data_IF_599412177259
#
_entry.id   IF_599412177259
#
_cell.length_a   1.000
_cell.length_b   1.000
_cell.length_c   1.000
_cell.angle_alpha   90.00
_cell.angle_beta   90.00
_cell.angle_gamma   90.00
#
_symmetry.space_group_name_H-M   'P 1'
#
loop_
_entity.id
_entity.type
_entity.pdbx_description
1 polymer ?
#
# COMPACT_ATOMS: atom_id res chain seq x y z
N UNK A 1 -30.06 -13.10 8.14
CA UNK A 1 -30.59 -11.71 8.21
C UNK A 1 -29.76 -11.20 7.66
N UNK A 2 -30.16 -9.77 6.97
CA UNK A 2 -29.25 -9.15 5.86
C UNK A 2 -27.96 -8.49 7.37
N UNK A 3 -27.03 -8.59 7.40
CA UNK A 3 -25.96 -8.22 7.97
C UNK A 3 -26.11 -6.57 8.09
N UNK A 4 -26.23 -5.92 8.90
CA UNK A 4 -26.02 -4.58 9.46
C UNK A 4 -24.80 -3.98 8.53
N UNK A 5 -24.48 -2.93 7.51
CA UNK A 5 -23.60 -2.71 6.59
C UNK A 5 -22.64 -2.10 8.06
N UNK A 6 -23.18 -1.29 8.82
CA UNK A 6 -22.33 -0.18 9.81
C UNK A 6 -21.79 -1.54 10.95
N UNK A 7 -22.67 -2.16 11.10
CA UNK A 7 -22.44 -3.16 11.88
C UNK A 7 -21.12 -4.13 11.68
N UNK A 8 -20.80 -4.85 10.50
CA UNK A 8 -20.32 -5.33 9.37
C UNK A 8 -18.54 -4.60 9.86
N UNK A 9 -18.85 -2.88 9.30
CA UNK A 9 -18.09 -2.02 8.84
C UNK A 9 -17.24 -1.57 10.47
N UNK A 10 -17.76 -1.86 11.63
CA UNK A 10 -17.60 -1.93 12.85
C UNK A 10 -16.97 -2.76 13.39
N UNK A 11 -16.93 -3.88 13.10
CA UNK A 11 -15.93 -4.77 12.85
C UNK A 11 -14.88 -5.23 12.30
N UNK A 12 -14.75 -5.12 11.30
CA UNK A 12 -13.78 -4.53 10.63
C UNK A 12 -12.60 -3.38 10.98
N UNK A 13 -13.36 -2.26 11.22
CA UNK A 13 -12.45 -1.47 11.79
C UNK A 13 -11.88 -1.74 13.20
N UNK A 14 -12.49 -2.63 14.34
CA UNK A 14 -11.88 -3.02 15.39
C UNK A 14 -10.60 -4.24 14.88
N UNK A 15 -11.10 -5.19 13.67
CA UNK A 15 -9.94 -6.24 13.44
C UNK A 15 -8.35 -5.42 13.32
N UNK A 16 -9.24 -4.57 12.51
CA UNK A 16 -7.96 -3.26 12.09
C UNK A 16 -6.97 -2.59 13.08
N UNK A 17 -7.77 -2.03 13.83
CA UNK A 17 -7.41 -0.72 14.90
C UNK A 17 -6.74 -1.83 15.85
N UNK A 18 -7.35 -2.86 16.14
CA UNK A 18 -7.09 -3.52 17.45
C UNK A 18 -6.04 -4.67 17.41
N UNK A 19 -5.99 -5.73 16.08
CA UNK A 19 -5.42 -7.04 16.04
C UNK A 19 -4.75 -6.57 14.87
N UNK A 20 -4.16 -5.48 14.40
CA UNK A 20 -3.20 -5.42 13.21
C UNK A 20 -3.83 -6.12 12.26
N UNK A 21 -4.95 -6.21 11.61
CA UNK A 21 -5.31 -6.82 10.04
C UNK A 21 -5.01 -5.79 9.19
N UNK A 22 -4.59 -5.89 8.07
CA UNK A 22 -4.49 -5.52 6.94
C UNK A 22 -6.10 -4.81 6.35
N UNK A 23 -6.12 -3.53 6.01
CA UNK A 23 -7.46 -2.80 6.18
C UNK A 23 -7.47 -3.38 4.44
N UNK A 24 -7.15 -3.83 3.42
CA UNK A 24 -7.11 -4.16 1.87
C UNK A 24 -7.55 -5.51 2.15
N UNK A 25 -6.76 -6.45 3.20
CA UNK A 25 -7.29 -7.72 2.72
C UNK A 25 -8.09 -8.35 3.67
N UNK A 26 -8.97 -7.17 5.20
CA UNK A 26 -9.80 -7.82 5.43
C UNK A 26 -11.06 -6.71 5.05
N UNK A 27 -10.86 -5.85 4.40
CA UNK A 27 -12.29 -5.72 3.71
C UNK A 27 -12.48 -6.46 2.59
N UNK A 28 -11.66 -7.03 1.87
CA UNK A 28 -11.39 -7.90 0.68
C UNK A 28 -12.49 -9.12 1.28
N UNK A 29 -11.60 -9.88 2.35
CA UNK A 29 -12.56 -11.44 2.95
C UNK A 29 -13.90 -10.83 3.48
N UNK A 30 -13.88 -9.65 4.32
CA UNK A 30 -15.58 -9.09 4.31
C UNK A 30 -16.59 -9.19 3.78
N UNK A 31 -16.02 -8.70 2.33
CA UNK A 31 -16.81 -8.42 1.08
C UNK A 31 -17.17 -9.69 0.38
N UNK A 32 -16.28 -10.19 0.54
CA UNK A 32 -16.56 -12.36 -0.05
C UNK A 32 -17.22 -13.18 0.61
N UNK A 33 -17.37 -12.95 1.95
CA UNK A 33 -18.34 -13.57 3.13
C UNK A 33 -19.54 -13.45 2.89
N UNK A 34 -19.42 -11.86 2.70
CA UNK A 34 -21.27 -11.43 2.39
C UNK A 34 -21.93 -10.91 1.43
N UNK A 35 -23.05 -11.06 1.41
CA UNK A 35 -24.11 -10.84 0.16
C UNK A 35 -24.13 -9.49 0.08
N UNK A 36 -23.44 -8.10 0.20
CA UNK A 36 -24.05 -7.11 0.11
C UNK A 36 -24.31 -6.66 -1.33
N UNK A 37 -25.28 -5.76 -1.44
CA UNK A 37 -25.34 -5.03 -2.83
C UNK A 37 -24.08 -4.05 -3.20
N UNK A 38 -24.39 -3.31 -3.88
CA UNK A 38 -22.82 -2.70 -5.23
C UNK A 38 -23.19 -1.39 -4.08
N UNK A 39 -24.26 -0.58 -3.33
CA UNK A 39 -24.14 0.43 -2.98
C UNK A 39 -23.46 -0.06 -1.55
N UNK A 40 -24.17 -0.90 -0.73
CA UNK A 40 -23.64 -1.58 0.62
C UNK A 40 -22.07 -1.82 0.60
N UNK A 41 -21.73 -2.61 -0.43
CA UNK A 41 -20.15 -2.47 -0.67
C UNK A 41 -19.87 -1.35 -0.62
N UNK A 42 -20.01 -0.22 -1.49
CA UNK A 42 -19.22 0.82 -1.61
C UNK A 42 -19.40 1.62 -0.16
N UNK A 43 -20.33 1.76 0.29
CA UNK A 43 -20.52 2.35 1.79
C UNK A 43 -19.82 1.68 3.11
N UNK A 44 -19.07 0.62 2.80
CA UNK A 44 -19.14 -0.51 3.64
C UNK A 44 -17.37 0.20 3.74
N UNK A 45 -17.17 -0.10 2.14
CA UNK A 45 -15.58 0.46 2.10
C UNK A 45 -15.15 1.58 2.21
N UNK A 46 -15.85 2.62 2.35
CA UNK A 46 -16.14 3.91 2.28
C UNK A 46 -15.79 4.43 3.98
N UNK A 47 -16.83 3.77 4.65
CA UNK A 47 -16.51 3.96 6.10
C UNK A 47 -15.50 3.34 6.56
N UNK A 48 -15.02 2.12 6.37
CA UNK A 48 -13.92 0.82 7.34
C UNK A 48 -13.07 2.32 6.54
N UNK A 49 -11.98 2.74 5.26
CA UNK A 49 -11.33 3.11 5.06
C UNK A 49 -11.20 4.30 5.70
N UNK A 50 -12.13 5.32 5.26
CA UNK A 50 -12.37 6.29 5.79
C UNK A 50 -12.12 6.91 7.12
N UNK A 51 -12.58 5.63 8.22
CA UNK A 51 -12.74 5.60 9.91
C UNK A 51 -11.24 5.45 10.25
N UNK A 52 -10.19 4.75 9.58
CA UNK A 52 -9.11 4.15 9.60
C UNK A 52 -8.32 5.37 9.41
N UNK A 53 -8.26 5.87 8.14
CA UNK A 53 -7.25 6.75 7.37
C UNK A 53 -7.47 8.12 8.51
N UNK A 54 -8.19 8.75 9.11
CA UNK A 54 -8.86 9.95 10.03
C UNK A 54 -9.00 9.90 11.26
N UNK A 55 -8.22 8.43 11.59
CA UNK A 55 -8.47 8.39 13.23
C UNK A 55 -8.35 9.95 14.49
N UNK A 56 -7.63 10.09 14.05
CA UNK A 56 -6.61 11.43 14.76
C UNK A 56 -7.43 12.40 14.70
N UNK A 57 -7.96 12.55 13.74
CA UNK A 57 -8.46 14.16 13.11
C UNK A 57 -10.32 13.49 13.44
N UNK A 58 -10.86 12.34 13.55
CA UNK A 58 -12.07 11.98 14.00
C UNK A 58 -11.82 11.74 15.92
N UNK A 59 -10.92 11.95 16.73
CA UNK A 59 -11.10 11.92 17.84
C UNK A 59 -10.59 13.04 18.43
N UNK A 60 -9.97 14.11 17.51
CA UNK A 60 -9.87 15.49 18.06
C UNK A 60 -11.31 15.85 17.91
N UNK A 61 -11.91 15.63 16.67
CA UNK A 61 -13.42 16.37 17.06
C UNK A 61 -14.41 16.05 18.05
N UNK A 62 -14.26 14.61 18.15
CA UNK A 62 -14.78 13.96 19.32
C UNK A 62 -14.33 14.48 21.24
N UNK A 63 -13.03 14.58 20.69
CA UNK A 63 -12.45 15.17 22.03
C UNK A 63 -13.37 16.19 22.97
N UNK A 64 -13.86 17.26 22.65
CA UNK A 64 -14.69 18.31 23.45
C UNK A 64 -15.76 17.47 23.99
N UNK A 65 -16.74 16.82 23.14
CA UNK A 65 -17.95 16.44 23.69
C UNK A 65 -17.73 14.85 24.91
N UNK A 66 -16.58 13.98 24.90
CA UNK A 66 -16.47 13.46 26.43
C UNK A 66 -15.65 13.73 27.59
N UNK A 67 -16.81 13.76 27.97
CA UNK A 67 -16.93 14.58 29.69
C UNK A 67 -16.44 13.21 30.97
N UNK A 68 -16.28 11.97 30.08
CA UNK A 68 -16.29 10.77 31.34
C UNK A 68 -15.36 10.10 30.18
N UNK A 69 -14.67 8.86 30.75
CA UNK A 69 -13.92 7.78 30.67
C UNK A 69 -15.23 7.17 29.44
N UNK A 70 -14.65 6.78 28.52
CA UNK A 70 -15.53 5.81 27.56
C UNK A 70 -14.76 4.77 27.13
N UNK A 71 -15.40 3.63 26.76
CA UNK A 71 -14.37 2.22 26.33
C UNK A 71 -13.99 2.67 25.00
N UNK A 72 -13.09 1.50 25.01
CA UNK A 72 -12.26 1.82 23.99
C UNK A 72 -13.17 1.50 22.45
N UNK A 73 -13.91 0.56 22.91
CA UNK A 73 -14.74 0.13 21.37
C UNK A 73 -15.75 1.65 21.37
N UNK A 74 -16.78 1.80 22.51
CA UNK A 74 -17.50 2.57 22.07
C UNK A 74 -17.07 4.52 21.15
N UNK A 75 -15.03 4.66 21.36
CA UNK A 75 -15.00 5.48 21.28
C UNK A 75 -14.78 5.43 19.73
N UNK A 76 -13.96 3.92 19.31
CA UNK A 76 -14.11 3.66 17.68
C UNK A 76 -15.57 3.79 17.15
N UNK A 77 -16.69 3.16 17.64
CA UNK A 77 -17.74 3.14 17.02
C UNK A 77 -18.19 4.97 17.33
N UNK A 78 -18.14 6.16 17.95
CA UNK A 78 -18.01 7.07 17.87
C UNK A 78 -17.21 7.77 16.45
N UNK A 79 -15.84 7.24 16.40
CA UNK A 79 -15.54 7.28 15.30
C UNK A 79 -15.77 6.98 14.04
N UNK A 80 -16.38 6.08 13.97
CA UNK A 80 -17.09 5.88 12.60
C UNK A 80 -18.41 6.51 12.53
N UNK A 81 -19.15 7.15 13.69
CA UNK A 81 -20.45 7.91 13.01
C UNK A 81 -19.57 9.13 12.69
N UNK A 82 -18.66 10.04 13.73
CA UNK A 82 -18.38 11.19 13.28
C UNK A 82 -17.67 11.19 11.39
N UNK A 83 -17.32 10.00 11.40
CA UNK A 83 -17.06 10.24 10.13
C UNK A 83 -17.67 10.03 9.04
N UNK A 84 -18.84 9.12 9.16
CA UNK A 84 -20.18 9.38 7.94
C UNK A 84 -20.79 10.85 8.45
N UNK A 85 -20.51 11.66 9.42
CA UNK A 85 -21.26 13.31 9.44
C UNK A 85 -20.59 13.71 8.87
N UNK A 86 -18.89 14.12 9.04
CA UNK A 86 -18.50 15.02 8.52
C UNK A 86 -18.02 14.86 6.80
N UNK A 87 -17.77 13.53 6.64
CA UNK A 87 -17.35 13.38 5.04
C UNK A 87 -18.17 12.57 4.33
N UNK A 88 -19.41 12.08 4.59
CA UNK A 88 -20.37 11.59 4.03
C UNK A 88 -21.77 12.20 3.74
N UNK A 89 -21.92 12.82 3.21
CA UNK A 89 -23.11 14.27 2.83
C UNK A 89 -24.72 13.61 2.08
N UNK A 90 -24.43 12.05 1.94
CA UNK A 90 -26.02 11.21 1.65
C UNK A 90 -26.38 10.79 2.50
N UNK A 91 -25.54 10.66 3.62
CA UNK A 91 -25.93 10.08 4.96
C UNK A 91 -26.65 10.71 5.93
N UNK A 92 -28.10 10.55 6.02
CA UNK A 92 -28.93 10.82 7.16
C UNK A 92 -28.38 11.26 8.71
N UNK A 93 -28.59 12.22 9.25
CA UNK A 93 -28.24 12.45 10.78
C UNK A 93 -28.97 11.38 11.85
N UNK A 94 -29.70 11.15 11.04
CA UNK A 94 -30.54 10.52 12.42
C UNK A 94 -30.43 9.12 11.89
N UNK A 95 -30.19 8.49 10.89
CA UNK A 95 -29.97 7.02 10.10
C UNK A 95 -28.36 7.03 11.20
N UNK A 96 -27.60 7.87 11.14
CA UNK A 96 -26.00 7.37 11.81
C UNK A 96 -26.02 7.06 13.63
N UNK A 97 -27.16 8.51 13.60
CA UNK A 97 -27.40 7.88 15.45
C UNK A 97 -27.88 6.89 16.04
N UNK A 98 -29.10 6.34 14.77
CA UNK A 98 -30.10 5.26 15.45
C UNK A 98 -29.10 3.83 15.11
N UNK A 99 -28.48 3.56 14.05
CA UNK A 99 -27.12 2.81 13.53
C UNK A 99 -26.48 2.83 15.49
N UNK A 100 -25.68 3.97 15.11
CA UNK A 100 -24.51 4.14 16.40
C UNK A 100 -25.14 3.42 17.92
N UNK A 101 -26.39 4.07 17.99
CA UNK A 101 -26.96 3.57 19.41
C UNK A 101 -27.48 1.79 19.23
N UNK A 102 -27.68 1.44 18.33
CA UNK A 102 -28.31 -0.08 18.33
C UNK A 102 -27.21 -0.70 18.68
N UNK A 103 -25.82 -0.46 17.83
CA UNK A 103 -24.91 -1.43 17.69
C UNK A 103 -24.04 -1.10 19.44
N UNK A 104 -24.17 0.23 19.95
CA UNK A 104 -23.81 0.45 21.29
C UNK A 104 -24.71 -0.58 22.22
N UNK A 105 -26.39 -0.66 21.97
CA UNK A 105 -26.95 -1.24 23.30
C UNK A 105 -26.40 -2.87 22.90
N UNK A 106 -26.61 -3.57 21.69
CA UNK A 106 -25.90 -4.81 21.38
C UNK A 106 -24.96 -5.17 21.84
N UNK A 107 -23.66 -4.53 22.17
CA UNK A 107 -22.20 -4.75 22.29
C UNK A 107 -22.34 -4.54 23.75
N UNK A 108 -23.25 -3.42 24.51
CA UNK A 108 -23.07 -2.64 25.62
C UNK A 108 -23.87 -2.56 26.62
N UNK A 109 -25.36 -2.73 26.16
CA UNK A 109 -26.39 -2.62 26.83
C UNK A 109 -26.97 -1.09 26.77
N UNK A 110 -27.84 -1.02 26.81
CA UNK A 110 -28.79 0.55 27.43
C UNK A 110 -27.96 1.43 28.06
N UNK A 111 -27.03 1.69 28.98
CA UNK A 111 -26.38 2.59 29.06
C UNK A 111 -25.26 2.78 27.98
N UNK A 112 -24.51 2.04 27.29
CA UNK A 112 -23.40 2.33 26.68
C UNK A 112 -24.13 3.10 25.23
N UNK A 113 -25.40 2.92 24.67
CA UNK A 113 -26.64 3.04 23.75
C UNK A 113 -26.80 4.93 24.19
N UNK A 114 -27.48 5.28 25.40
CA UNK A 114 -27.50 6.16 26.03
C UNK A 114 -26.37 7.37 25.91
N UNK A 115 -25.28 6.87 26.34
CA UNK A 115 -23.99 7.46 26.08
C UNK A 115 -23.99 8.00 24.77
N UNK A 116 -23.69 7.07 23.82
CA UNK A 116 -23.59 7.24 22.17
C UNK A 116 -24.40 8.22 21.80
N UNK A 117 -25.66 8.37 22.06
CA UNK A 117 -27.13 9.03 21.40
C UNK A 117 -26.54 10.42 22.12
N UNK A 118 -26.34 10.78 23.43
CA UNK A 118 -25.70 11.77 23.83
C UNK A 118 -24.85 12.82 23.41
N UNK A 119 -23.61 11.62 23.32
CA UNK A 119 -22.94 12.44 22.57
C UNK A 119 -22.86 12.96 21.04
N UNK A 120 -23.54 11.92 20.04
CA UNK A 120 -23.75 12.16 18.82
C UNK A 120 -24.85 13.55 19.17
N UNK A 121 -25.80 13.61 19.59
CA UNK A 121 -26.56 14.52 19.31
C UNK A 121 -26.09 16.04 19.79
N UNK A 122 -25.38 15.86 20.64
CA UNK A 122 -24.31 17.48 20.92
C UNK A 122 -23.62 17.85 20.52
N UNK A 123 -22.93 16.79 19.77
CA UNK A 123 -21.96 17.08 18.40
C UNK A 123 -22.34 17.48 17.82
N UNK A 124 -23.77 17.06 17.18
CA UNK A 124 -24.11 17.91 15.97
C UNK A 124 -25.13 18.66 15.57
N UNK A 125 -24.99 19.05 16.94
CA UNK A 125 -25.53 20.57 17.34
C UNK A 125 -24.68 21.96 18.30
N UNK A 126 -23.52 21.47 17.95
CA UNK A 126 -22.44 22.36 18.03
C UNK A 126 -21.57 22.25 17.28
N UNK A 127 -20.74 23.38 16.73
CA UNK A 127 -19.43 23.39 15.73
C UNK A 127 -18.57 22.82 16.11
N UNK A 128 -18.05 22.03 15.10
CA UNK A 128 -16.56 20.84 15.47
C UNK A 128 -15.41 22.00 15.84
N UNK A 129 -14.65 21.68 16.36
CA UNK A 129 -13.43 22.77 17.04
C UNK A 129 -12.71 22.35 15.49
N UNK A 130 -11.60 23.84 15.63
CA UNK A 130 -10.87 24.36 13.89
C UNK A 130 -9.56 23.72 14.03
N UNK A 131 -8.98 23.52 13.46
CA UNK A 131 -7.43 23.37 13.18
C UNK A 131 -7.15 24.45 13.16
N UNK A 132 -6.91 25.11 12.40
CA UNK A 132 -6.47 26.40 12.50
C UNK A 132 -6.44 27.30 14.23
N UNK A 133 -6.91 26.61 15.21
CA UNK A 133 -6.64 27.25 16.60
C UNK A 133 -5.25 26.44 17.20
N UNK A 134 -5.14 25.70 16.32
CA UNK A 134 -3.71 25.30 16.85
C UNK A 134 -2.65 25.90 16.43
N UNK A 135 -2.02 26.53 17.19
CA UNK A 135 -0.82 27.38 17.34
C UNK A 135 0.31 26.18 16.73
N UNK A 136 0.82 25.16 17.10
CA UNK A 136 1.83 24.44 16.43
C UNK A 136 1.49 23.50 14.96
N UNK A 137 2.18 23.93 14.25
CA UNK A 137 2.12 23.54 12.60
C UNK A 137 2.10 22.06 12.68
N UNK A 138 3.37 21.47 13.22
CA UNK A 138 3.20 19.93 13.28
C UNK A 138 2.23 19.38 14.16
N UNK A 139 1.84 19.96 15.46
CA UNK A 139 0.90 19.23 15.72
C UNK A 139 -0.46 19.80 15.04
N UNK A 140 -0.66 20.77 14.18
CA UNK A 140 -1.85 20.55 13.57
C UNK A 140 -1.83 19.55 12.31
N UNK A 141 -0.62 19.67 11.22
CA UNK A 141 -0.67 18.41 10.63
C UNK A 141 -0.38 16.90 11.21
N UNK A 142 -0.53 16.69 12.64
CA UNK A 142 -0.77 15.74 13.02
C UNK A 142 -1.99 15.12 13.11
N UNK A 143 -3.06 16.06 13.61
CA UNK A 143 -4.50 15.93 13.47
C UNK A 143 -5.12 15.92 12.17
N UNK A 144 -4.64 17.42 11.48
CA UNK A 144 -5.74 17.62 10.22
C UNK A 144 -5.31 16.22 9.17
N UNK A 145 -4.17 15.74 9.28
CA UNK A 145 -4.13 14.75 8.18
C UNK A 145 -3.71 13.06 8.89
N UNK A 146 -4.16 13.23 10.44
CA UNK A 146 -4.27 11.69 10.81
C UNK A 146 -3.23 11.46 10.88
N UNK A 147 -1.85 11.93 11.32
CA UNK A 147 -0.61 11.50 10.60
C UNK A 147 0.11 11.46 12.45
N UNK A 148 0.81 10.36 13.05
CA UNK A 148 1.05 10.49 14.15
C UNK A 148 2.55 11.45 14.03
N UNK A 149 2.86 12.27 15.09
CA UNK A 149 3.64 13.35 15.27
C UNK A 149 5.10 13.10 15.39
N UNK A 150 5.30 11.86 14.81
CA UNK A 150 6.77 11.59 15.23
C UNK A 150 7.39 11.39 13.40
N UNK A 151 6.35 10.70 12.75
CA UNK A 151 6.95 10.86 11.38
C UNK A 151 6.98 12.12 11.10
N UNK A 152 6.20 13.42 11.21
CA UNK A 152 5.69 14.23 10.65
C UNK A 152 7.26 14.95 11.08
N UNK A 153 7.69 14.63 12.80
CA UNK A 153 9.12 15.68 13.19
C UNK A 153 10.14 15.10 12.08
N UNK A 154 9.86 13.60 11.85
CA UNK A 154 11.23 12.98 10.95
C UNK A 154 11.04 14.03 9.86
N UNK A 155 9.79 13.70 8.96
CA UNK A 155 10.08 13.89 7.52
C UNK A 155 10.13 15.74 7.51
N UNK A 156 9.91 16.45 8.17
CA UNK A 156 10.01 17.41 8.33
C UNK A 156 11.86 18.09 8.59
N UNK A 157 12.44 17.20 9.09
CA UNK A 157 13.85 17.18 9.30
C UNK A 157 14.61 17.07 7.94
N UNK A 158 14.09 16.35 6.91
CA UNK A 158 14.81 15.70 5.89
C UNK A 158 13.66 16.12 4.30
N UNK A 159 13.12 16.75 4.63
CA UNK A 159 12.07 17.17 3.46
C UNK A 159 11.75 18.43 3.93
N UNK A 160 11.82 19.12 5.08
CA UNK A 160 10.92 20.51 4.90
C UNK A 160 9.87 20.18 5.48
N UNK A 161 8.86 21.65 6.06
CA UNK A 161 8.04 21.42 6.65
C UNK A 161 6.43 21.77 5.57
N UNK A 162 7.09 22.28 4.60
CA UNK A 162 6.31 22.18 3.58
C UNK A 162 5.90 21.24 2.31
N UNK A 163 7.16 20.31 2.37
CA UNK A 163 6.80 19.11 1.50
C UNK A 163 6.12 18.43 2.07
N UNK A 164 6.67 18.41 3.39
CA UNK A 164 6.06 17.09 4.30
C UNK A 164 4.78 17.50 4.61
N UNK A 165 4.14 18.87 4.44
CA UNK A 165 2.49 18.85 4.42
C UNK A 165 1.95 17.91 2.58
N UNK A 166 2.50 18.63 2.02
CA UNK A 166 1.95 18.11 0.55
C UNK A 166 1.78 16.61 0.48
N UNK A 167 2.95 16.37 1.11
CA UNK A 167 3.15 14.34 1.34
C UNK A 167 2.07 14.31 2.05
N UNK A 168 1.68 14.98 3.24
CA UNK A 168 0.59 14.01 4.52
C UNK A 168 -0.94 14.41 3.57
N UNK A 169 -0.79 15.72 2.37
CA UNK A 169 -2.12 15.50 1.98
C UNK A 169 -2.40 14.97 0.75
N UNK A 170 -1.56 14.55 0.18
CA UNK A 170 -1.42 13.31 -1.29
C UNK A 170 -1.77 12.59 -0.20
N UNK A 171 -1.76 12.02 1.20
CA UNK A 171 -2.05 10.43 1.52
C UNK A 171 -3.85 10.57 1.73
N UNK A 172 -4.47 11.69 1.82
CA UNK A 172 -5.75 11.87 2.00
C UNK A 172 -6.60 11.74 0.34
N UNK A 173 -6.02 12.13 -0.37
CA UNK A 173 -6.36 12.26 -1.81
C UNK A 173 -6.57 10.35 -2.68
N UNK A 174 -7.99 10.38 -3.22
CA UNK A 174 -8.22 9.29 -4.22
C UNK A 174 -7.35 9.20 -5.26
N UNK A 175 -6.65 8.46 -5.55
CA UNK A 175 -6.54 7.64 -6.75
C UNK A 175 -6.85 6.89 -7.50
N UNK A 176 -6.37 6.78 -8.82
CA UNK A 176 -7.18 5.63 -9.77
C UNK A 176 -6.97 4.35 -9.56
N UNK A 177 -7.75 3.60 -9.59
CA UNK A 177 -6.78 1.45 -9.81
C UNK A 177 -5.98 1.66 -10.60
N UNK A 178 -4.89 1.16 -10.84
CA UNK A 178 -3.54 0.64 -11.47
C UNK A 178 -3.67 -0.95 -12.11
N UNK A 179 -3.81 -0.98 -13.20
CA UNK A 179 -3.09 -2.30 -13.80
C UNK A 179 -2.06 -2.32 -14.95
N UNK A 180 -1.70 -3.06 -14.78
CA UNK A 180 -0.48 -3.86 -15.52
C UNK A 180 -1.19 -4.77 -16.21
N UNK A 181 -1.21 -4.53 -17.84
CA UNK A 181 -1.31 -5.46 -18.88
C UNK A 181 -0.51 -6.23 -19.34
N UNK A 182 -0.98 -7.39 -19.18
CA UNK A 182 -0.18 -8.82 -19.71
C UNK A 182 -0.41 -9.29 -21.19
N UNK A 183 0.49 -8.48 -21.91
CA UNK A 183 1.14 -8.41 -23.16
C UNK A 183 1.73 -9.74 -23.89
N UNK A 184 2.00 -10.82 -22.92
CA UNK A 184 2.30 -12.33 -23.00
C UNK A 184 0.81 -12.73 -23.36
N UNK A 185 -0.52 -12.89 -23.25
CA UNK A 185 -1.84 -12.89 -23.41
C UNK A 185 -2.43 -12.11 -24.87
N UNK A 186 -2.45 -11.18 -25.03
CA UNK A 186 -3.02 -10.43 -25.94
C UNK A 186 -2.30 -9.09 -26.21
N UNK A 187 -2.78 -8.67 -27.39
CA UNK A 187 -2.27 -7.05 -27.70
C UNK A 187 -2.83 -6.30 -26.34
N UNK A 188 -2.45 -4.87 -25.87
CA UNK A 188 -2.71 -3.51 -25.35
C UNK A 188 -4.43 -3.28 -25.60
N UNK A 189 -4.63 -3.27 -27.37
CA UNK A 189 -5.89 -2.78 -27.68
C UNK A 189 -6.57 -3.88 -27.42
N UNK A 190 -6.33 -5.37 -28.12
CA UNK A 190 -7.32 -6.32 -27.40
C UNK A 190 -7.59 -6.48 -25.63
N UNK A 191 -6.54 -6.37 -24.78
CA UNK A 191 -7.00 -5.97 -23.51
C UNK A 191 -7.80 -5.01 -23.16
N UNK A 192 -7.57 -3.75 -24.34
CA UNK A 192 -8.48 -2.26 -23.49
C UNK A 192 -10.30 -2.49 -23.92
N UNK A 193 -10.20 -3.01 -25.46
CA UNK A 193 -10.84 -3.07 -25.76
C UNK A 193 -12.21 -4.76 -24.93
N UNK A 194 -11.32 -5.78 -24.12
CA UNK A 194 -12.39 -6.38 -23.39
C UNK A 194 -12.52 -5.94 -22.16
N UNK A 195 -11.70 -5.01 -21.66
CA UNK A 195 -11.80 -4.31 -20.61
C UNK A 195 -13.43 -3.08 -20.54
N UNK A 196 -13.23 -2.49 -21.75
CA UNK A 196 -14.38 -2.02 -22.55
C UNK A 196 -15.60 -2.26 -22.38
N UNK A 197 -16.03 -3.69 -22.73
CA UNK A 197 -17.00 -4.53 -23.04
C UNK A 197 -17.18 -5.07 -21.62
N UNK A 198 -16.46 -5.41 -20.69
CA UNK A 198 -16.85 -5.61 -19.51
C UNK A 198 -17.63 -4.21 -18.82
N UNK A 199 -17.82 -3.19 -19.47
CA UNK A 199 -18.12 -2.12 -18.57
C UNK A 199 -17.45 -1.26 -17.72
N UNK A 200 -16.00 -1.15 -18.00
CA UNK A 200 -14.94 -0.42 -17.59
C UNK A 200 -14.45 1.03 -18.22
N UNK A 201 -14.44 2.28 -17.24
CA UNK A 201 -13.33 3.33 -17.77
C UNK A 201 -12.07 3.35 -17.68
N UNK A 202 -11.28 2.68 -18.90
CA UNK A 202 -10.08 2.54 -18.96
C UNK A 202 -8.86 3.88 -20.03
N UNK A 203 -8.00 4.13 -19.74
CA UNK A 203 -7.73 5.53 -20.03
C UNK A 203 -6.09 4.56 -19.74
N UNK A 204 -5.00 4.77 -21.18
CA UNK A 204 -3.70 4.72 -21.02
C UNK A 204 -2.89 5.42 -20.52
N UNK A 205 -2.23 5.10 -19.58
CA UNK A 205 -0.98 5.54 -18.62
C UNK A 205 0.00 6.44 -19.79
N UNK A 206 0.62 7.47 -19.51
CA UNK A 206 1.32 8.40 -20.20
C UNK A 206 3.00 8.14 -20.76
N UNK A 207 2.91 7.41 -19.37
CA UNK A 207 4.76 7.02 -19.20
C UNK A 207 5.14 5.50 -19.50
N UNK A 208 4.08 4.44 -19.24
CA UNK A 208 4.20 3.21 -18.96
C UNK A 208 3.52 2.63 -20.06
N UNK A 209 3.46 2.06 -21.53
CA UNK A 209 2.76 1.42 -22.74
C UNK A 209 1.42 0.32 -22.40
N UNK A 210 2.19 -0.57 -20.92
CA UNK A 210 1.52 -1.40 -20.39
C UNK A 210 0.57 -1.07 -19.12
N UNK A 211 0.97 0.19 -18.78
CA UNK A 211 0.10 0.26 -17.29
C UNK A 211 -1.43 1.29 -17.89
N UNK A 212 -2.69 0.46 -17.33
CA UNK A 212 -3.94 1.34 -17.71
C UNK A 212 -4.43 1.73 -16.18
N UNK A 213 -5.45 2.28 -16.29
CA UNK A 213 -5.78 3.20 -15.26
C UNK A 213 -7.26 3.11 -15.49
N UNK A 214 -7.91 2.55 -14.49
CA UNK A 214 -9.30 1.70 -14.31
C UNK A 214 -10.33 2.46 -13.39
N UNK A 215 -11.22 2.99 -14.15
CA UNK A 215 -12.57 3.18 -13.53
C UNK A 215 -13.88 3.03 -13.76
N UNK A 216 -15.03 3.00 -12.74
CA UNK A 216 -16.16 2.48 -12.81
C UNK A 216 -16.01 1.16 -11.59
N UNK A 217 -16.40 0.33 -11.68
CA UNK A 217 -16.55 -0.78 -10.49
C UNK A 217 -14.95 -1.62 -10.46
N UNK A 218 -14.77 -2.22 -9.30
CA UNK A 218 -14.06 -2.72 -8.59
C UNK A 218 -13.05 -3.91 -9.54
N UNK A 219 -12.10 -3.79 -10.28
CA UNK A 219 -11.48 -4.07 -11.65
C UNK A 219 -11.21 -5.82 -10.64
N UNK A 220 -11.41 -6.97 -9.84
CA UNK A 220 -11.70 -7.68 -9.31
C UNK A 220 -12.47 -8.51 -9.65
N UNK A 221 -13.40 -7.96 -9.81
CA UNK A 221 -14.59 -8.61 -10.29
C UNK A 221 -14.54 -9.50 -12.04
N UNK A 222 -13.55 -7.58 -12.60
CA UNK A 222 -13.87 -8.20 -14.33
C UNK A 222 -13.34 -9.92 -14.33
N UNK A 223 -13.67 -9.92 -15.89
CA UNK A 223 -13.01 -11.55 -16.45
C UNK A 223 -11.66 -11.27 -16.69
N UNK A 224 -11.32 -10.66 -17.32
CA UNK A 224 -10.09 -9.96 -18.05
C UNK A 224 -9.46 -9.51 -16.48
N UNK A 225 -9.06 -9.76 -15.14
CA UNK A 225 -8.28 -10.25 -14.06
C UNK A 225 -8.34 -10.96 -13.64
N UNK A 226 -9.43 -11.92 -13.73
CA UNK A 226 -9.43 -13.27 -13.65
C UNK A 226 -8.78 -14.47 -14.43
N UNK A 227 -8.50 -13.98 -15.68
CA UNK A 227 -8.30 -14.71 -17.02
C UNK A 227 -7.02 -14.41 -16.76
N UNK A 228 -6.46 -13.22 -16.15
CA UNK A 228 -4.84 -13.20 -15.82
C UNK A 228 -4.19 -11.99 -17.36
N UNK A 229 -5.70 -10.97 -18.28
CA UNK A 229 -5.20 -10.22 -19.08
C UNK A 229 -4.51 -9.11 -17.93
N UNK A 230 -5.06 -8.77 -17.00
CA UNK A 230 -4.36 -7.36 -16.61
C UNK A 230 -3.95 -7.78 -14.94
N UNK A 231 -3.39 -7.46 -14.54
CA UNK A 231 -2.55 -7.65 -12.29
C UNK A 231 -3.10 -6.21 -11.95
N UNK A 232 -3.48 -6.27 -11.33
CA UNK A 232 -3.64 -4.71 -9.98
C UNK A 232 -2.17 -4.49 -9.75
N UNK A 233 -1.42 -2.95 -9.95
CA UNK A 233 -0.34 -3.18 -9.66
C UNK A 233 -0.37 -1.46 -9.45
N UNK A 234 0.42 -1.01 -8.37
CA UNK A 234 0.34 0.52 -8.71
C UNK A 234 1.63 0.71 -9.68
N UNK A 235 1.73 1.60 -9.92
CA UNK A 235 2.73 2.45 -11.52
C UNK A 235 4.29 2.34 -10.92
N UNK A 236 4.13 3.09 -9.80
CA UNK A 236 5.24 3.30 -9.51
C UNK A 236 6.41 1.91 -9.24
N UNK A 237 5.55 0.64 -8.49
CA UNK A 237 5.76 -0.65 -8.75
C UNK A 237 6.20 -1.36 -9.52
N UNK A 238 5.81 -1.11 -11.21
CA UNK A 238 5.78 -1.32 -12.18
C UNK A 238 6.96 -0.79 -13.07
N UNK A 239 7.87 0.42 -12.46
CA UNK A 239 9.22 0.67 -12.58
C UNK A 239 10.05 0.07 -12.70
N UNK A 240 9.50 -0.94 -11.15
CA UNK A 240 10.94 -1.79 -10.94
C UNK A 240 11.68 -2.98 -11.86
N UNK A 241 10.54 -3.82 -12.89
CA UNK A 241 10.98 -4.07 -14.06
C UNK A 241 11.13 -3.48 -15.20
N UNK A 242 10.91 -1.95 -15.62
CA UNK A 242 11.25 -1.07 -16.04
C UNK A 242 12.65 -0.84 -16.51
N UNK A 243 13.25 -0.76 -14.91
CA UNK A 243 14.58 0.06 -14.81
C UNK A 243 15.40 -1.46 -14.75
N UNK A 244 15.23 -2.67 -14.46
CA UNK A 244 15.52 -3.39 -14.38
C UNK A 244 16.15 -3.74 -15.64
N UNK A 245 15.69 -3.59 -17.07
CA UNK A 245 15.99 -3.85 -18.09
C UNK A 245 16.43 -4.89 -18.66
N UNK A 246 15.73 -6.23 -17.98
CA UNK A 246 16.22 -7.34 -18.49
C UNK A 246 16.46 -7.87 -19.93
N UNK A 247 17.60 -8.57 -20.05
CA UNK A 247 17.96 -9.11 -21.05
C UNK A 247 17.19 -10.99 -21.34
N UNK A 248 16.64 -10.77 -22.53
CA UNK A 248 15.56 -12.09 -22.90
C UNK A 248 16.12 -13.81 -21.90
N UNK A 249 17.41 -13.66 -22.01
CA UNK A 249 18.22 -15.07 -21.70
C UNK A 249 18.69 -14.72 -20.13
N UNK A 250 18.10 -13.50 -19.37
CA UNK A 250 18.35 -13.42 -17.90
C UNK A 250 17.71 -14.40 -17.09
N UNK A 251 18.84 -14.85 -15.82
CA UNK A 251 18.57 -15.75 -14.85
C UNK A 251 18.07 -14.40 -13.43
N UNK A 252 17.22 -14.36 -13.45
CA UNK A 252 16.80 -13.21 -11.76
C UNK A 252 16.26 -14.25 -10.74
N UNK A 253 16.71 -13.67 -9.98
CA UNK A 253 16.26 -13.98 -8.85
C UNK A 253 14.90 -12.52 -8.02
N UNK A 254 14.12 -12.97 -7.34
CA UNK A 254 13.40 -12.11 -6.67
C UNK A 254 13.65 -12.66 -5.50
N UNK A 255 14.43 -11.94 -4.46
CA UNK A 255 14.27 -12.38 -3.28
C UNK A 255 13.26 -12.43 -1.74
N UNK A 256 12.40 -11.73 -2.09
CA UNK A 256 11.40 -11.06 -1.30
C UNK A 256 9.54 -10.75 -2.31
N UNK A 257 9.49 -12.06 -2.90
CA UNK A 257 9.10 -11.82 -3.70
C UNK A 257 7.11 -11.69 -3.42
N UNK A 258 6.95 -12.25 -2.60
CA UNK A 258 5.27 -12.23 -2.11
C UNK A 258 4.90 -10.56 -1.89
N UNK A 259 3.56 -10.74 -2.73
CA UNK A 259 2.80 -11.49 -2.94
C UNK A 259 3.24 -11.90 -4.96
N UNK A 260 4.15 -11.72 -5.39
CA UNK A 260 4.59 -12.03 -6.69
C UNK A 260 4.24 -10.99 -7.45
N UNK A 261 3.97 -9.62 -7.45
CA UNK A 261 3.28 -8.65 -8.53
C UNK A 261 4.60 -8.30 -9.29
N UNK A 262 5.66 -8.40 -8.65
CA UNK A 262 7.26 -7.99 -9.57
C UNK A 262 7.67 -9.33 -10.11
N UNK A 263 7.92 -9.99 -9.50
CA UNK A 263 8.14 -11.26 -10.06
C UNK A 263 7.53 -12.22 -11.54
N UNK A 264 6.13 -11.99 -11.17
CA UNK A 264 5.53 -11.91 -12.86
C UNK A 264 5.76 -11.30 -13.54
N UNK A 265 5.85 -9.92 -13.23
CA UNK A 265 6.09 -8.14 -14.31
C UNK A 265 7.45 -9.25 -14.74
N UNK A 266 8.59 -9.28 -14.28
CA UNK A 266 9.87 -9.58 -15.06
C UNK A 266 9.99 -10.86 -15.51
N UNK A 267 8.74 -11.83 -15.08
CA UNK A 267 8.49 -12.85 -16.21
C UNK A 267 7.68 -12.95 -17.72
N UNK A 268 7.16 -12.36 -17.18
CA UNK A 268 6.36 -11.69 -18.56
C UNK A 268 7.48 -10.92 -19.25
N UNK A 269 8.10 -10.15 -19.34
CA UNK A 269 9.33 -9.36 -19.71
C UNK A 269 10.24 -9.82 -20.51
N UNK A 270 10.21 -11.37 -19.47
CA UNK A 270 11.56 -12.11 -20.38
C UNK A 270 11.04 -13.44 -20.84
N UNK A 271 9.60 -13.82 -21.21
CA UNK A 271 8.77 -14.66 -21.96
C UNK A 271 9.46 -14.59 -23.25
N UNK A 272 9.50 -15.98 -23.88
CA UNK A 272 9.48 -17.44 -23.38
C UNK A 272 11.22 -17.68 -23.38
N UNK A 273 12.22 -17.44 -23.31
CA UNK A 273 13.82 -17.89 -22.90
C UNK A 273 14.13 -17.60 -21.39
N UNK A 274 14.16 -16.36 -20.98
CA UNK A 274 14.52 -16.01 -19.45
C UNK A 274 13.70 -16.87 -18.36
N UNK A 275 14.30 -16.60 -17.36
CA UNK A 275 14.22 -17.89 -15.73
C UNK A 275 13.53 -16.44 -15.02
N UNK A 276 12.56 -16.88 -14.01
CA UNK A 276 12.74 -15.93 -12.57
C UNK A 276 12.73 -17.17 -11.76
N UNK A 277 13.49 -16.66 -10.24
CA UNK A 277 13.27 -18.03 -9.34
C UNK A 277 12.87 -16.98 -8.11
N UNK A 278 11.69 -17.02 -7.98
CA UNK A 278 10.71 -16.09 -6.96
C UNK A 278 11.21 -16.63 -5.60
N UNK A 279 10.89 -16.31 -4.45
CA UNK A 279 11.50 -16.88 -2.81
C UNK A 279 10.78 -15.56 -1.77
N UNK A 280 9.96 -16.02 -1.07
CA UNK A 280 9.79 -15.51 0.25
C UNK A 280 9.94 -16.51 1.28
N UNK A 281 10.29 -16.19 2.71
CA UNK A 281 10.48 -16.80 3.75
C UNK A 281 9.08 -17.38 4.52
N UNK A 282 8.04 -16.60 4.35
CA UNK A 282 7.08 -17.83 4.62
C UNK A 282 6.05 -18.40 3.70
N UNK A 283 5.82 -19.69 3.84
CA UNK A 283 5.47 -20.42 2.85
C UNK A 283 3.69 -20.32 2.77
N UNK A 284 3.14 -19.93 3.29
CA UNK A 284 1.46 -19.45 3.05
C UNK A 284 1.84 -18.27 1.83
N UNK A 285 2.82 -17.31 1.77
CA UNK A 285 2.62 -16.56 0.79
C UNK A 285 3.36 -17.12 -0.34
N UNK A 286 3.92 -18.05 -0.44
CA UNK A 286 4.30 -18.90 -1.89
C UNK A 286 2.94 -19.42 -2.18
N UNK A 287 1.93 -19.54 -1.90
CA UNK A 287 0.79 -20.33 -3.12
C UNK A 287 0.32 -18.90 -3.46
N UNK A 288 0.32 -17.71 -2.65
CA UNK A 288 0.19 -16.79 -3.37
C UNK A 288 0.66 -16.47 -4.40
N UNK A 289 2.12 -16.22 -4.50
CA UNK A 289 2.86 -16.28 -5.74
C UNK A 289 2.95 -17.41 -6.71
N UNK A 290 2.14 -18.76 -6.23
CA UNK A 290 2.02 -19.51 -7.07
C UNK A 290 0.50 -19.50 -7.95
N UNK A 291 -0.38 -18.65 -7.27
CA UNK A 291 -1.74 -18.38 -7.52
C UNK A 291 -1.42 -17.53 -8.68
N UNK A 292 -1.04 -16.48 -8.62
CA UNK A 292 -1.03 -15.55 -9.46
C UNK A 292 0.25 -15.50 -10.59
N UNK A 293 0.98 -16.98 -10.67
CA UNK A 293 1.65 -17.75 -11.51
C UNK A 293 0.59 -18.34 -12.47
N UNK A 294 -0.01 -18.84 -12.16
CA UNK A 294 -1.00 -20.12 -12.61
C UNK A 294 -2.28 -19.00 -13.14
N UNK A 295 -2.81 -17.98 -12.41
CA UNK A 295 -3.90 -17.09 -12.88
C UNK A 295 -3.16 -16.20 -14.26
N UNK A 296 -1.76 -15.82 -14.36
CA UNK A 296 -1.29 -15.21 -15.47
C UNK A 296 -0.81 -15.83 -16.39
N UNK A 297 -0.59 -17.24 -16.36
CA UNK A 297 -0.25 -18.58 -17.48
C UNK A 297 1.43 -18.41 -17.36
N UNK A 298 2.27 -17.76 -17.10
CA UNK A 298 3.24 -17.38 -16.70
C UNK A 298 4.34 -19.21 -16.71
N UNK A 299 5.05 -19.74 -17.59
CA UNK A 299 5.76 -20.56 -17.18
C UNK A 299 7.47 -21.08 -17.40
N UNK A 300 7.96 -19.44 -17.39
CA UNK A 300 9.32 -19.60 -16.87
C UNK A 300 9.53 -18.39 -15.28
N UNK A 301 8.62 -19.38 -14.68
CA UNK A 301 9.04 -18.72 -13.03
C UNK A 301 8.64 -19.77 -12.11
N UNK A 302 9.45 -19.89 -10.85
CA UNK A 302 9.25 -20.98 -10.11
C UNK A 302 9.40 -20.60 -8.89
N UNK A 303 8.38 -20.39 -8.34
CA UNK A 303 8.31 -19.80 -6.42
C UNK A 303 8.92 -21.00 -5.39
N UNK A 304 9.51 -20.64 -4.47
CA UNK A 304 9.74 -21.59 -3.52
C UNK A 304 9.86 -21.03 -1.93
N UNK A 305 10.00 -21.11 -1.23
CA UNK A 305 10.10 -21.07 0.69
C UNK A 305 11.28 -20.53 0.08
N UNK A 306 12.18 -19.64 0.95
CA UNK A 306 13.78 -19.43 1.35
C UNK A 306 13.92 -18.34 2.24
N UNK A 307 14.76 -18.08 3.07
CA UNK A 307 14.99 -17.13 4.13
C UNK A 307 15.84 -16.67 3.30
N UNK A 308 15.51 -15.18 2.91
CA UNK A 308 17.25 -14.31 2.00
C UNK A 308 17.90 -14.08 2.70
N UNK A 309 18.18 -13.89 3.86
CA UNK A 309 19.33 -13.80 4.60
C UNK A 309 20.26 -14.93 4.65
N UNK A 310 19.91 -16.24 4.48
CA UNK A 310 20.59 -17.17 4.10
C UNK A 310 21.04 -17.62 2.16
N UNK A 311 22.36 -18.28 2.39
CA UNK A 311 22.90 -18.35 0.86
C UNK A 311 21.96 -18.98 -0.23
N UNK A 312 21.66 -19.03 -1.05
CA UNK A 312 21.44 -19.47 -1.92
C UNK A 312 22.42 -20.02 -2.89
N UNK A 313 22.34 -21.56 -4.01
CA UNK A 313 22.94 -22.33 -4.12
C UNK A 313 22.83 -21.93 -5.69
N UNK A 314 22.83 -21.29 -6.11
CA UNK A 314 22.52 -20.36 -7.54
C UNK A 314 23.31 -18.73 -7.79
N UNK A 315 23.77 -18.58 -8.73
CA UNK A 315 24.23 -17.20 -9.57
C UNK A 315 22.98 -17.02 -10.17
N UNK A 316 23.16 -15.26 -10.06
CA UNK A 316 21.90 -14.66 -11.17
C UNK A 316 22.66 -13.87 -11.94
N UNK A 317 21.87 -13.38 -12.91
CA UNK A 317 22.41 -12.84 -14.30
C UNK A 317 21.51 -10.81 -13.40
N UNK A 318 20.56 -10.55 -12.70
CA UNK A 318 20.18 -9.60 -11.66
C UNK A 318 18.98 -10.53 -10.54
N UNK A 319 19.50 -9.75 -9.82
CA UNK A 319 18.68 -10.05 -8.63
C UNK A 319 17.84 -8.60 -8.37
N UNK A 320 16.43 -9.02 -7.80
CA UNK A 320 15.74 -7.91 -7.46
C UNK A 320 16.09 -8.42 -5.86
N UNK A 321 15.74 -7.03 -5.23
CA UNK A 321 15.87 -7.20 -3.80
C UNK A 321 14.42 -5.90 -3.28
N UNK A 322 13.40 -6.47 -3.65
CA UNK A 322 11.90 -5.41 -3.02
C UNK A 322 11.78 -5.64 -1.35
N UNK A 323 12.70 -5.05 -0.75
CA UNK A 323 13.10 -5.17 0.70
C UNK A 323 11.75 -5.05 1.73
N UNK A 324 11.96 -6.17 2.38
CA UNK A 324 10.86 -5.81 3.59
C UNK A 324 11.02 -4.40 4.53
N UNK A 325 9.96 -3.47 4.64
CA UNK A 325 9.86 -2.19 4.64
C UNK A 325 8.75 -1.61 5.97
N UNK A 326 9.05 -0.44 6.06
CA UNK A 326 7.88 0.06 6.44
C UNK A 326 7.00 0.10 6.38
N UNK A 327 6.51 0.59 4.90
CA UNK A 327 5.74 0.67 3.99
C UNK A 327 5.35 2.33 4.02
N UNK A 328 5.83 3.20 4.19
CA UNK A 328 5.39 4.75 4.52
C UNK A 328 4.85 5.18 3.41
N UNK A 329 5.45 4.56 2.15
CA UNK A 329 5.11 5.05 1.16
C UNK A 329 3.58 4.55 0.66
N UNK A 330 2.88 3.89 1.09
CA UNK A 330 1.65 2.90 0.44
C UNK A 330 0.39 3.21 1.62
N UNK A 331 0.14 4.29 2.43
CA UNK A 331 -0.76 4.50 3.29
C UNK A 331 -1.94 4.77 3.02
N UNK A 332 -2.08 5.38 1.38
CA UNK A 332 -3.64 5.65 0.62
C UNK A 332 -4.13 4.06 0.53
N UNK A 333 -3.59 2.96 0.54
CA UNK A 333 -4.24 1.80 0.67
C UNK A 333 -4.15 1.06 1.86
N UNK A 334 -3.17 1.58 2.71
CA UNK A 334 -2.69 0.55 3.91
C UNK A 334 -2.97 1.55 5.17
N UNK A 335 -3.76 2.65 5.19
CA UNK A 335 -3.30 3.77 6.18
C UNK A 335 -3.69 3.21 7.94
N UNK A 336 -3.22 1.68 7.76
CA UNK A 336 -3.42 1.48 9.29
C UNK A 336 -1.73 1.49 9.87
N UNK A 337 -1.04 1.25 8.94
CA UNK A 337 0.42 1.11 9.07
C UNK A 337 1.43 2.03 9.46
N UNK A 338 0.37 3.90 9.57
CA UNK A 338 1.17 5.03 10.24
C UNK A 338 0.60 4.81 11.94
N UNK A 339 0.00 3.80 12.00
CA UNK A 339 -0.58 3.76 13.77
C UNK A 339 0.71 2.60 14.14
N UNK A 340 1.12 1.95 13.75
CA UNK A 340 1.62 0.73 13.63
C UNK A 340 3.41 0.64 14.02
N UNK A 341 3.63 2.32 13.42
CA UNK A 341 5.01 1.78 12.60
C UNK A 341 5.63 2.38 14.65
N UNK A 342 7.40 2.82 14.42
CA UNK A 342 7.96 3.44 15.28
C UNK A 342 9.30 3.18 15.02
N UNK A 343 10.33 4.03 15.55
CA UNK A 343 11.60 4.49 14.93
C UNK A 343 12.48 3.11 15.37
N UNK A 344 11.74 2.61 16.39
CA UNK A 344 13.10 1.27 16.85
C UNK A 344 12.56 0.37 15.62
N UNK A 345 11.07 -0.18 15.23
CA UNK A 345 11.09 -1.01 13.95
C UNK A 345 11.64 -0.59 12.97
N UNK A 346 11.97 0.55 12.73
CA UNK A 346 12.61 1.33 11.28
C UNK A 346 14.12 0.80 11.58
N UNK A 347 14.21 1.15 12.33
CA UNK A 347 15.98 0.85 12.41
C UNK A 347 15.78 -1.08 12.40
N UNK A 348 15.26 -1.99 12.59
CA UNK A 348 15.85 -2.85 12.52
C UNK A 348 14.89 -3.47 10.96
N UNK A 349 14.22 -2.85 10.23
CA UNK A 349 14.01 -3.01 9.09
C UNK A 349 15.25 -2.66 8.64
N UNK A 350 15.73 -1.54 8.65
CA UNK A 350 17.03 -1.08 7.84
C UNK A 350 18.28 -2.51 8.15
N UNK A 351 18.42 -2.96 9.40
CA UNK A 351 19.56 -3.87 9.69
C UNK A 351 19.27 -5.45 8.82
N UNK A 352 17.78 -5.91 8.57
CA UNK A 352 17.70 -7.00 7.66
C UNK A 352 17.55 -6.26 6.20
N UNK A 353 17.12 -5.05 6.08
CA UNK A 353 17.54 -5.19 4.77
C UNK A 353 19.22 -4.94 4.03
N UNK A 354 19.73 -4.65 5.22
CA UNK A 354 20.96 -4.81 4.99
C UNK A 354 21.54 -6.17 5.09
N UNK A 355 21.28 -6.88 5.98
CA UNK A 355 21.92 -8.71 6.17
C UNK A 355 21.10 -9.34 4.81
N UNK A 356 19.87 -9.12 4.06
CA UNK A 356 19.23 -9.56 2.52
C UNK A 356 20.57 -9.18 1.61
N UNK A 357 20.96 -7.52 1.67
CA UNK A 357 22.18 -7.23 0.73
C UNK A 357 23.38 -8.14 1.13
N UNK A 358 23.64 -8.47 2.19
CA UNK A 358 25.05 -8.91 2.43
C UNK A 358 25.09 -10.01 1.75
N UNK A 359 23.85 -10.88 1.86
CA UNK A 359 23.70 -12.02 1.55
C UNK A 359 23.77 -12.42 -0.31
N UNK A 360 22.72 -11.49 -1.13
CA UNK A 360 22.14 -11.85 -1.99
C UNK A 360 23.55 -11.24 -3.00
N UNK A 361 24.38 -10.40 -2.69
CA UNK A 361 25.45 -10.05 -3.48
C UNK A 361 26.41 -11.12 -3.55
N UNK A 362 26.45 -12.14 -2.88
CA UNK A 362 27.31 -13.48 -3.29
C UNK A 362 26.63 -14.36 -4.61
N UNK A 363 25.27 -14.01 -4.31
CA UNK A 363 24.44 -14.45 -5.47
C UNK A 363 24.49 -13.79 -6.85
N UNK A 364 25.03 -12.60 -6.90
CA UNK A 364 25.14 -12.01 -8.49
C UNK A 364 26.17 -12.14 -9.22
N UNK A 365 26.23 -12.53 -10.35
CA UNK A 365 27.28 -12.92 -11.28
C UNK A 365 28.24 -11.64 -11.73
N UNK A 366 29.60 -11.65 -11.33
CA UNK A 366 30.54 -10.87 -12.17
C UNK A 366 29.75 -10.12 -12.88
N UNK A 367 30.07 -8.74 -12.69
CA UNK A 367 28.75 -8.02 -14.40
C UNK A 367 27.68 -7.71 -14.41
N UNK A 368 27.02 -8.58 -12.79
CA UNK A 368 25.58 -8.59 -13.30
C UNK A 368 24.89 -7.62 -12.25
N UNK A 369 23.84 -7.23 -12.09
CA UNK A 369 23.27 -6.25 -11.42
C UNK A 369 21.89 -6.60 -10.31
N UNK A 370 22.16 -5.97 -9.11
CA UNK A 370 21.01 -5.84 -7.94
C UNK A 370 20.22 -4.85 -8.38
N UNK A 371 19.09 -4.81 -8.14
CA UNK A 371 18.14 -3.93 -8.05
C UNK A 371 17.20 -4.13 -6.61
N UNK A 372 17.66 -2.69 -5.98
CA UNK A 372 16.95 -2.87 -4.60
C UNK A 372 15.54 -1.66 -4.76
N UNK A 373 14.72 -2.06 -4.18
CA UNK A 373 13.17 -1.54 -4.18
C UNK A 373 12.85 -1.52 -2.48
N UNK A 374 11.93 -0.19 -2.36
CA UNK A 374 10.95 -0.81 -1.19
C UNK A 374 9.96 0.70 -1.17
N UNK A 375 8.54 0.06 -0.53
CA UNK A 375 7.50 0.98 -0.91
C UNK A 375 7.01 2.12 0.20
N UNK A 376 8.13 2.30 0.55
CA UNK A 376 8.62 3.77 1.74
C UNK A 376 9.52 5.48 0.81
N UNK A 377 8.93 6.03 1.82
CA UNK A 377 9.45 7.17 1.69
C UNK A 377 10.50 7.57 3.02
N UNK A 378 10.81 6.57 3.54
CA UNK A 378 11.85 6.52 4.57
C UNK A 378 13.42 6.58 4.18
N UNK A 379 13.90 7.90 4.13
CA UNK A 379 15.05 7.64 3.74
C UNK A 379 16.49 7.01 4.55
N UNK A 380 16.08 6.49 5.79
CA UNK A 380 16.71 5.21 6.29
C UNK A 380 16.86 4.03 5.67
N UNK A 381 15.71 3.64 4.91
CA UNK A 381 15.81 2.37 4.30
C UNK A 381 16.19 2.17 3.22
N UNK A 382 16.24 3.96 2.69
CA UNK A 382 16.64 3.99 1.15
C UNK A 382 18.06 4.22 0.74
N UNK A 383 18.55 5.24 0.70
CA UNK A 383 19.50 6.07 0.20
C UNK A 383 20.33 5.32 1.73
N UNK A 384 20.35 5.92 2.70
CA UNK A 384 21.43 5.19 3.75
C UNK A 384 21.56 3.71 3.96
N UNK A 385 20.29 3.01 3.35
CA UNK A 385 20.67 1.39 3.12
C UNK A 385 21.85 1.11 2.37
N UNK A 386 21.68 1.43 0.94
CA UNK A 386 22.33 1.63 -0.12
C UNK A 386 23.95 2.18 0.04
N UNK A 387 23.92 3.22 0.65
CA UNK A 387 25.46 4.21 0.67
C UNK A 387 26.08 2.72 2.19
N UNK A 388 25.34 2.87 2.84
CA UNK A 388 25.89 1.74 3.91
C UNK A 388 26.82 0.49 3.01
N UNK A 389 25.93 -0.45 2.37
CA UNK A 389 26.08 -1.15 1.55
C UNK A 389 27.25 -1.17 0.53
N UNK A 390 27.00 -0.13 0.10
CA UNK A 390 28.32 0.69 -1.21
C UNK A 390 30.10 1.09 -0.11
N UNK A 391 29.68 1.43 0.91
CA UNK A 391 31.03 1.86 1.87
C UNK A 391 31.44 0.49 2.25
N UNK A 392 30.72 -0.58 3.02
CA UNK A 392 31.32 -1.84 2.75
C UNK A 392 31.50 -3.04 2.03
N UNK A 393 31.10 -3.27 -0.06
CA UNK A 393 31.40 -3.08 -0.54
C UNK A 393 31.80 -2.54 -1.60
N UNK A 394 33.27 -2.49 -1.64
CA UNK A 394 33.93 -1.74 -2.40
C UNK A 394 33.64 -2.35 -4.16
N UNK A 395 33.86 -3.76 -4.33
CA UNK A 395 33.46 -4.68 -5.56
C UNK A 395 31.84 -4.33 -5.78
N UNK A 396 31.13 -3.59 -5.61
CA UNK A 396 30.14 -3.07 -6.05
C UNK A 396 29.56 -0.97 -5.84
N UNK A 397 29.21 -0.85 -7.17
CA UNK A 397 29.28 0.74 -7.40
C UNK A 397 27.10 0.96 -8.10
N UNK A 398 27.10 1.78 -7.67
CA UNK A 398 25.58 2.27 -8.87
C UNK A 398 25.95 2.09 -9.72
N UNK A 399 24.81 1.43 -10.60
CA UNK A 399 24.69 1.64 -12.39
C UNK A 399 23.39 2.61 -12.16
N UNK A 400 23.88 3.87 -12.83
CA UNK A 400 22.73 4.83 -13.55
C UNK A 400 22.01 4.14 -14.44
N UNK A 401 20.58 4.76 -14.22
CA UNK A 401 19.70 4.46 -15.35
C UNK A 401 19.13 5.47 -15.95
N UNK A 402 18.05 5.51 -16.81
CA UNK A 402 17.00 6.62 -17.75
C UNK A 402 16.13 6.72 -16.46
N UNK A 403 15.82 8.13 -16.03
CA UNK A 403 14.39 8.19 -15.13
C UNK A 403 13.41 7.88 -16.00
N UNK A 404 12.22 6.90 -15.77
CA UNK A 404 11.11 6.37 -16.74
C UNK A 404 10.42 7.46 -17.40
N UNK A 405 10.00 8.74 -16.49
CA UNK A 405 9.72 10.06 -17.13
C UNK A 405 10.20 11.57 -17.08
N UNK A 406 11.56 11.13 -17.22
CA UNK A 406 12.43 12.62 -17.19
C UNK A 406 13.54 11.90 -18.41
N UNK A 407 13.47 11.28 -18.57
CA UNK A 407 14.84 10.30 -19.92
C UNK A 407 16.10 10.77 -18.77
N UNK A 408 16.36 11.65 -17.62
CA UNK A 408 17.63 11.96 -17.27
C UNK A 408 18.29 10.90 -16.52
N UNK A 409 19.16 10.95 -16.53
CA UNK A 409 20.47 9.87 -15.86
C UNK A 409 20.58 10.02 -14.38
N UNK A 410 19.74 9.28 -13.46
CA UNK A 410 20.09 9.15 -12.42
C UNK A 410 20.66 7.36 -10.97
N UNK A 411 21.14 8.01 -10.36
CA UNK A 411 21.37 6.68 -9.37
C UNK A 411 20.35 5.86 -8.82
N UNK A 412 19.29 7.30 -8.48
CA UNK A 412 18.18 6.96 -7.13
C UNK A 412 17.01 7.31 -7.67
N UNK A 413 15.95 6.73 -7.84
CA UNK A 413 14.90 7.46 -7.92
C UNK A 413 13.71 6.93 -6.86
N UNK A 414 13.28 8.15 -6.12
CA UNK A 414 12.23 8.28 -5.06
C UNK A 414 11.47 8.88 -5.60
N UNK A 415 10.23 8.37 -5.59
CA UNK A 415 8.72 8.55 -5.85
C UNK A 415 8.54 8.93 -4.96
N UNK A 416 7.57 10.23 -4.72
CA UNK A 416 6.75 10.78 -3.60
C UNK A 416 5.66 10.39 -3.90
N UNK A 417 4.76 10.58 -2.28
CA UNK A 417 2.99 10.02 -2.71
C UNK A 417 2.51 10.58 -3.60
N UNK A 418 2.77 12.26 -4.02
CA UNK A 418 2.06 13.33 -4.60
C UNK A 418 2.64 13.41 -6.35
N UNK A 419 3.56 12.40 -6.97
CA UNK A 419 4.07 12.34 -8.19
C UNK A 419 3.31 11.58 -8.52
N UNK A 420 2.76 11.54 -9.73
CA UNK A 420 2.19 10.28 -10.60
C UNK A 420 1.15 9.52 -10.62
N UNK A 421 0.51 10.50 -9.33
CA UNK A 421 -0.95 10.11 -8.60
C UNK A 421 -0.44 8.10 -8.39
N UNK A 422 0.89 8.04 -7.66
CA UNK A 422 0.91 6.70 -7.49
C UNK A 422 1.52 6.10 -6.04
N UNK A 423 2.12 5.49 -5.27
CA UNK A 423 2.36 4.76 -4.59
C UNK A 423 3.76 5.74 -3.72
N UNK A 424 4.34 6.18 -2.77
CA UNK A 424 5.81 6.68 -2.52
C UNK A 424 6.62 5.58 -2.53
N UNK A 425 7.54 5.58 -3.22
CA UNK A 425 8.41 4.24 -3.75
C UNK A 425 9.79 4.46 -4.08
N UNK A 426 11.00 3.84 -3.63
CA UNK A 426 12.38 3.57 -3.95
C UNK A 426 12.83 2.93 -4.68
N UNK A 427 13.62 2.89 -5.96
CA UNK A 427 14.60 2.12 -6.69
C UNK A 427 15.68 2.48 -7.11
N UNK A 428 16.67 1.49 -6.95
CA UNK A 428 18.12 1.91 -6.90
C UNK A 428 18.67 0.42 -7.80
N UNK A 429 19.86 0.76 -8.76
CA UNK A 429 20.65 0.12 -9.06
C UNK A 429 21.92 -0.20 -8.68
N UNK A 430 22.50 -1.42 -8.79
CA UNK A 430 24.05 -1.58 -8.30
C UNK A 430 24.54 -2.73 -9.08
N UNK A 431 25.56 -2.71 -9.36
CA UNK A 431 26.44 -3.51 -10.23
C UNK A 431 27.52 -3.74 -9.36
N UNK A 432 27.76 -5.43 -9.56
CA UNK A 432 28.55 -6.08 -9.33
C UNK A 432 29.77 -5.49 -10.39
N UNK A 433 31.09 -5.25 -10.30
CA UNK A 433 32.09 -4.95 -10.92
C UNK A 433 32.96 -6.44 -10.90
N UNK A 434 33.38 -6.07 -12.26
CA UNK A 434 34.76 -6.98 -12.69
C UNK A 434 35.80 -6.63 -11.51
N UNK A 435 36.86 -7.54 -11.37
CA UNK A 435 37.94 -6.91 -10.51
C UNK A 435 39.03 -6.97 -11.33
#
# INVERSE_FOLDING_TARGET
MIENVRSLAFDTIQDILNEGAYSNLRINEVLSENELNVMDKALFTEIVYGTVKRKYTLDFYLKPFVKTKIKAWVRQLLWMSIYQYVYLDKVPNHAIINEAVEIAKERGGYHNGNVVNGILRTMMRSDLPDFNEIADPRKRMAIEYSMPKWIIDHWATHYGLEETETILQSFLETTSTTVRANLTRASLDDIIEKLQDEGYDVEKDHDLPYCLHIGGQPIIHSRSFKDGFVSIQDKSSMFVAHIMNVDRHDHVLDACSAPGGKACHIAEVLMPEGQVDASDIHDHKIDLINFNIKKLRLTNIKAFQHDATKPYDKTYDKILVDAPCSGLGVMRHKPEIKYTQSKQHIESLVDLQLEILENVKNNVKIGGEIIYSTCTIEQLENENVIYTFLKNNKNFEFEPFQHPITGELVKTLQIMPQDFNSDGFFITKIKRKDN
#
